data_IF_510014239903
#
_entry.id   IF_510014239903
#
_cell.length_a   1.000
_cell.length_b   1.000
_cell.length_c   1.000
_cell.angle_alpha   90.00
_cell.angle_beta   90.00
_cell.angle_gamma   90.00
#
_symmetry.space_group_name_H-M   'P 1'
#
loop_
_entity.id
_entity.type
_entity.pdbx_description
1 polymer ?
#
# COMPACT_ATOMS: atom_id res chain seq x y z
N UNK A 1 4.04 -0.14 19.56
CA UNK A 1 2.72 -0.46 19.98
C UNK A 1 1.38 -0.02 18.82
N UNK A 2 0.59 -0.73 18.23
CA UNK A 2 -1.08 0.25 17.61
C UNK A 2 -1.26 0.36 19.05
N UNK A 3 -1.81 1.73 18.67
CA UNK A 3 -2.88 2.30 19.67
C UNK A 3 -3.57 0.95 20.14
N UNK A 4 -4.22 1.33 21.41
CA UNK A 4 -5.27 0.62 22.12
C UNK A 4 -6.62 0.24 21.38
N UNK A 5 -6.78 1.44 20.62
CA UNK A 5 -8.35 1.62 19.79
C UNK A 5 -8.54 0.57 18.53
N UNK A 6 -7.39 0.00 18.25
CA UNK A 6 -7.25 -0.75 16.44
C UNK A 6 -7.75 -1.76 16.92
N UNK A 7 -7.44 -2.42 18.37
CA UNK A 7 -7.14 -4.16 18.54
C UNK A 7 -8.74 -5.29 18.17
N UNK A 8 -9.73 -4.43 18.52
CA UNK A 8 -11.57 -4.86 17.96
C UNK A 8 -11.62 -4.82 16.78
N UNK A 9 -11.15 -4.18 15.82
CA UNK A 9 -11.83 -3.95 14.71
C UNK A 9 -11.04 -5.15 13.72
N UNK A 10 -9.60 -5.27 14.19
CA UNK A 10 -8.79 -6.57 13.31
C UNK A 10 -9.49 -7.84 14.02
N UNK A 11 -10.14 -8.14 14.89
CA UNK A 11 -11.19 -9.34 15.31
C UNK A 11 -12.11 -9.61 14.82
N UNK A 12 -12.95 -8.22 14.52
CA UNK A 12 -14.05 -8.08 13.59
C UNK A 12 -14.02 -8.92 12.05
N UNK A 13 -12.84 -8.37 11.34
CA UNK A 13 -12.68 -8.68 10.10
C UNK A 13 -12.23 -10.16 9.87
N UNK A 14 -11.15 -10.49 10.74
CA UNK A 14 -11.03 -12.06 11.01
C UNK A 14 -11.97 -12.61 11.01
N UNK A 15 -13.27 -12.42 12.09
CA UNK A 15 -14.31 -13.64 12.38
C UNK A 15 -15.27 -13.59 11.19
N UNK A 16 -15.70 -11.87 10.67
CA UNK A 16 -16.09 -12.08 9.42
C UNK A 16 -15.50 -12.60 7.83
N UNK A 17 -14.38 -12.51 8.04
CA UNK A 17 -13.32 -13.52 7.10
C UNK A 17 -14.34 -15.09 6.70
N UNK A 18 -14.21 -15.27 8.09
CA UNK A 18 -14.20 -16.96 8.54
C UNK A 18 -16.10 -17.36 7.78
N UNK A 19 -16.70 -16.26 8.39
CA UNK A 19 -18.18 -16.33 7.93
C UNK A 19 -18.76 -16.87 6.46
N UNK A 20 -17.75 -16.70 5.57
CA UNK A 20 -18.37 -17.14 3.89
C UNK A 20 -19.66 -15.72 3.81
N UNK A 21 -19.92 -14.59 4.15
CA UNK A 21 -21.09 -13.98 3.97
C UNK A 21 -20.43 -13.20 2.87
N UNK A 22 -21.12 -12.88 1.86
CA UNK A 22 -21.07 -11.56 0.70
C UNK A 22 -21.27 -10.39 1.67
N UNK A 23 -21.78 -10.02 2.95
CA UNK A 23 -21.98 -9.16 3.82
C UNK A 23 -20.11 -8.52 4.39
N UNK A 24 -20.11 -9.47 4.95
CA UNK A 24 -18.72 -9.73 6.28
C UNK A 24 -17.51 -9.47 5.07
N UNK A 25 -17.65 -9.85 3.64
CA UNK A 25 -16.62 -9.35 2.90
C UNK A 25 -16.23 -7.55 2.31
N UNK A 26 -17.85 -6.92 2.47
CA UNK A 26 -18.14 -6.04 2.61
C UNK A 26 -17.88 -5.01 4.22
N UNK A 27 -18.10 -5.25 4.65
CA UNK A 27 -17.57 -4.98 6.24
C UNK A 27 -16.61 -5.17 6.29
N UNK A 28 -15.34 -5.90 6.35
CA UNK A 28 -14.06 -6.11 6.32
C UNK A 28 -13.56 -4.81 5.03
N UNK A 29 -14.19 -4.70 3.88
CA UNK A 29 -13.61 -3.89 3.34
C UNK A 29 -13.72 -2.23 3.64
N UNK A 30 -15.25 -2.10 4.16
CA UNK A 30 -15.49 -1.25 4.78
C UNK A 30 -14.79 -0.19 6.67
N UNK A 31 -14.15 -1.53 6.96
CA UNK A 31 -13.14 -1.10 8.38
C UNK A 31 -11.91 -0.85 7.72
N UNK A 32 -11.18 -1.69 6.94
CA UNK A 32 -10.48 -1.18 5.87
C UNK A 32 -10.05 0.15 5.13
N UNK A 33 -11.32 0.54 4.21
CA UNK A 33 -11.47 1.84 4.29
C UNK A 33 -11.23 2.69 5.14
N UNK A 34 -11.91 2.84 6.32
CA UNK A 34 -12.32 3.52 7.69
C UNK A 34 -10.58 3.91 8.61
N UNK A 35 -10.11 2.41 8.63
CA UNK A 35 -8.35 2.53 9.18
C UNK A 35 -7.85 3.40 8.27
N UNK A 36 -7.54 3.20 6.53
CA UNK A 36 -6.97 4.02 5.59
C UNK A 36 -7.37 5.45 6.00
N UNK A 37 -8.47 5.83 6.04
CA UNK A 37 -8.93 7.07 6.09
C UNK A 37 -8.34 7.60 7.35
N UNK A 38 -8.28 7.26 8.48
CA UNK A 38 -7.96 7.44 9.93
C UNK A 38 -6.57 7.27 9.98
N UNK A 39 -5.52 6.48 9.03
CA UNK A 39 -3.93 6.62 8.67
C UNK A 39 -3.66 7.93 7.93
N UNK A 40 -4.68 8.44 7.12
CA UNK A 40 -4.04 9.34 6.13
C UNK A 40 -3.66 8.91 4.72
N UNK A 41 -4.35 7.50 4.69
CA UNK A 41 -4.18 6.88 3.05
C UNK A 41 -5.07 8.12 2.19
N UNK A 42 -4.43 8.16 0.97
CA UNK A 42 -5.58 8.82 -0.16
C UNK A 42 -5.43 7.99 -1.46
N UNK A 43 -6.34 8.44 -2.36
CA UNK A 43 -6.83 7.91 -3.32
C UNK A 43 -5.18 7.59 -4.41
N UNK A 44 -5.04 8.67 -4.31
CA UNK A 44 -3.89 8.78 -4.81
C UNK A 44 -2.85 7.84 -4.66
N UNK A 45 -2.69 7.27 -3.07
CA UNK A 45 -1.97 6.00 -2.75
C UNK A 45 -2.04 4.48 -3.37
N UNK A 46 -3.62 4.92 -3.16
CA UNK A 46 -4.19 3.66 -4.17
C UNK A 46 -3.95 3.31 -5.76
N UNK A 47 -4.10 4.78 -5.99
CA UNK A 47 -3.14 4.56 -7.77
C UNK A 47 -2.08 4.12 -7.88
N UNK A 48 -0.92 5.21 -6.99
CA UNK A 48 0.21 4.71 -6.84
C UNK A 48 0.61 3.08 -7.11
N UNK A 49 -0.09 2.44 -5.50
CA UNK A 49 -0.08 1.08 -5.79
C UNK A 49 -0.13 -0.02 -6.80
N UNK A 50 -2.07 0.88 -7.51
CA UNK A 50 -2.14 0.19 -8.81
C UNK A 50 -1.02 0.01 -10.26
N UNK A 51 -0.44 1.27 -10.42
CA UNK A 51 0.40 1.56 -11.05
C UNK A 51 1.65 0.73 -11.17
N UNK A 52 2.64 0.92 -9.44
CA UNK A 52 3.60 0.14 -8.83
C UNK A 52 3.50 -1.20 -9.70
N UNK A 53 2.22 -2.18 -9.33
CA UNK A 53 1.59 -3.44 -9.58
C UNK A 53 1.51 -3.66 -10.86
N UNK A 54 1.10 -3.20 -11.65
CA UNK A 54 1.06 -2.82 -13.20
C UNK A 54 2.29 -2.74 -13.87
N UNK A 55 3.60 -2.30 -13.15
CA UNK A 55 4.96 -2.16 -13.97
C UNK A 55 5.50 -3.72 -13.02
N UNK A 56 5.20 -3.31 -12.21
CA UNK A 56 6.00 -4.62 -11.10
C UNK A 56 5.64 -6.07 -11.74
N UNK A 57 4.37 -6.55 -11.41
CA UNK A 57 3.31 -7.28 -11.03
C UNK A 57 3.19 -7.53 -9.63
N UNK A 58 3.71 -8.99 -9.44
CA UNK A 58 3.64 -9.47 -8.23
C UNK A 58 5.22 -9.45 -7.78
N UNK A 59 6.02 -8.99 -8.13
CA UNK A 59 7.55 -8.64 -7.66
C UNK A 59 8.54 -7.63 -6.96
N UNK A 60 8.97 -8.14 -6.44
CA UNK A 60 9.46 -7.21 -5.18
C UNK A 60 10.55 -6.25 -6.15
N UNK A 61 11.03 -5.11 -5.03
CA UNK A 61 11.77 -3.58 -6.13
C UNK A 61 12.04 -3.15 -5.00
N UNK A 62 12.93 -2.42 -4.83
CA UNK A 62 13.98 -1.45 -3.86
C UNK A 62 12.75 0.45 -4.48
N UNK A 63 12.83 1.11 -3.37
CA UNK A 63 12.46 2.49 -4.33
C UNK A 63 13.43 3.14 -4.86
N UNK A 64 14.54 3.06 -5.26
CA UNK A 64 15.39 3.21 -6.17
C UNK A 64 15.33 2.97 -7.49
N UNK A 65 14.93 1.27 -7.94
CA UNK A 65 14.63 0.84 -8.59
C UNK A 65 13.28 1.50 -9.18
N UNK A 66 12.45 1.86 -8.26
CA UNK A 66 11.45 2.17 -9.21
C UNK A 66 11.39 3.86 -9.20
N UNK A 67 12.03 4.45 -8.91
CA UNK A 67 12.34 5.79 -9.34
C UNK A 67 13.08 5.53 -10.46
N UNK A 68 13.93 4.63 -11.38
CA UNK A 68 14.53 4.65 -12.25
C UNK A 68 13.75 4.13 -13.27
N UNK A 69 12.75 3.11 -12.96
CA UNK A 69 11.64 2.88 -13.95
C UNK A 69 10.76 4.26 -14.17
N UNK A 70 10.45 4.89 -13.00
CA UNK A 70 9.41 6.28 -13.62
C UNK A 70 9.84 7.47 -14.04
N UNK A 71 11.25 7.18 -14.39
CA UNK A 71 11.80 7.82 -15.09
C UNK A 71 11.73 7.57 -16.77
N UNK A 72 11.58 6.10 -17.18
CA UNK A 72 11.25 5.65 -18.71
C UNK A 72 9.40 5.43 -18.50
N UNK A 73 8.71 5.69 -17.20
CA UNK A 73 7.56 5.29 -17.44
C UNK A 73 6.38 6.17 -17.38
N UNK A 74 6.31 7.56 -17.96
CA UNK A 74 5.38 8.85 -17.32
C UNK A 74 4.67 8.38 -16.54
N UNK A 75 3.47 7.39 -16.74
CA UNK A 75 2.39 7.13 -15.98
C UNK A 75 2.54 6.28 -14.68
N UNK A 76 3.75 5.75 -14.48
CA UNK A 76 4.42 5.36 -12.74
C UNK A 76 4.32 6.94 -12.19
N UNK A 77 5.52 7.71 -12.90
CA UNK A 77 5.86 8.47 -12.52
C UNK A 77 5.17 9.82 -12.27
N UNK A 78 4.16 9.88 -12.52
CA UNK A 78 3.29 10.91 -12.45
C UNK A 78 2.13 10.15 -10.99
N UNK A 79 1.72 8.54 -11.48
CA UNK A 79 1.15 7.97 -10.00
C UNK A 79 1.93 7.93 -8.63
N UNK A 80 2.97 8.22 -8.90
CA UNK A 80 4.64 8.33 -7.56
C UNK A 80 4.71 9.72 -6.95
N UNK A 81 4.26 10.77 -8.49
CA UNK A 81 4.30 12.02 -7.40
C UNK A 81 3.06 12.60 -6.82
N UNK A 82 1.83 12.01 -7.95
CA UNK A 82 0.61 12.44 -7.09
C UNK A 82 0.39 11.80 -5.32
N UNK A 83 0.93 11.08 -5.14
CA UNK A 83 1.12 9.72 -3.44
C UNK A 83 2.22 10.58 -2.74
N UNK A 84 3.32 11.17 -3.44
CA UNK A 84 4.35 11.67 -2.45
C UNK A 84 4.82 12.96 -2.94
N UNK A 85 4.31 13.75 -3.58
CA UNK A 85 4.45 15.13 -3.91
C UNK A 85 5.91 15.40 -4.46
N UNK A 86 6.45 16.77 -5.19
CA UNK A 86 7.69 17.08 -5.63
C UNK A 86 8.28 17.54 -4.38
N UNK A 87 9.92 17.08 -4.47
CA UNK A 87 10.48 16.07 -5.50
C UNK A 87 10.07 14.79 -4.80
N UNK A 88 10.30 13.70 -6.09
CA UNK A 88 10.13 12.56 -5.85
C UNK A 88 11.81 12.21 -5.70
N UNK A 89 11.71 11.35 -4.66
CA UNK A 89 12.98 10.70 -3.57
C UNK A 89 12.74 9.75 -3.60
N UNK A 90 13.46 8.54 -3.13
CA UNK A 90 13.64 7.09 -2.84
C UNK A 90 12.86 7.36 -1.45
N UNK A 91 13.44 8.48 -0.43
CA UNK A 91 13.27 8.26 1.01
C UNK A 91 11.67 8.91 1.28
N UNK A 92 11.52 9.72 0.45
CA UNK A 92 9.45 9.81 0.59
C UNK A 92 8.90 9.09 0.08
N UNK A 93 9.38 8.11 -1.25
CA UNK A 93 8.60 6.67 -1.23
C UNK A 93 8.55 5.96 -0.33
N UNK A 94 9.89 5.32 0.22
CA UNK A 94 9.89 4.33 1.36
C UNK A 94 9.37 4.88 2.68
N UNK A 95 8.92 6.16 2.83
CA UNK A 95 8.17 6.86 4.08
C UNK A 95 6.80 6.52 3.94
N UNK A 96 6.70 7.41 2.83
CA UNK A 96 4.98 6.33 2.57
C UNK A 96 4.58 5.10 2.05
N UNK A 97 5.38 4.13 1.66
CA UNK A 97 5.39 2.81 1.59
C UNK A 97 5.36 2.64 3.10
N UNK A 98 6.30 2.95 3.95
CA UNK A 98 6.48 2.60 5.90
C UNK A 98 5.14 2.80 6.13
N UNK A 99 4.46 3.99 5.65
CA UNK A 99 2.78 4.34 6.32
C UNK A 99 2.12 3.48 6.12
N UNK A 100 2.10 3.27 4.64
CA UNK A 100 0.85 2.35 4.31
C UNK A 100 0.95 0.88 4.20
N UNK A 101 2.22 0.39 4.93
CA UNK A 101 2.61 -1.04 5.32
C UNK A 101 1.08 -1.92 6.13
N UNK A 102 0.75 -2.85 5.33
CA UNK A 102 -0.26 -3.64 6.28
C UNK A 102 -1.56 -2.85 5.45
N UNK A 103 -1.70 -1.89 4.77
CA UNK A 103 -2.73 -1.11 5.12
C UNK A 103 -3.47 -1.83 3.58
N UNK A 104 -4.60 -2.51 3.04
CA UNK A 104 -5.12 -2.70 1.84
C UNK A 104 -5.99 -1.55 0.75
N UNK A 105 -5.71 -1.18 0.15
CA UNK A 105 -6.65 -0.03 -0.69
C UNK A 105 -6.73 -0.41 -2.27
N UNK A 106 -7.88 -0.22 -2.38
CA UNK A 106 -8.28 -1.41 -3.43
C UNK A 106 -8.03 -2.17 -3.90
N UNK A 107 -7.99 -3.48 -3.00
CA UNK A 107 -7.73 -4.34 -3.31
C UNK A 107 -6.03 -5.06 -2.94
N UNK A 108 -5.20 -3.93 -3.17
CA UNK A 108 -4.43 -4.26 -3.00
C UNK A 108 -3.33 -3.95 -1.72
N UNK A 109 -1.90 -4.67 -1.42
CA UNK A 109 -1.65 -4.25 -0.23
C UNK A 109 0.08 -4.18 -0.46
N UNK A 110 0.62 -2.96 0.07
CA UNK A 110 2.21 -3.11 0.23
C UNK A 110 2.41 -3.74 1.63
N UNK A 111 4.05 -4.92 1.18
CA UNK A 111 4.57 -5.54 1.98
C UNK A 111 5.80 -4.96 1.94
N UNK A 112 6.89 -5.38 2.98
CA UNK A 112 8.29 -4.84 3.38
C UNK A 112 8.67 -6.64 3.15
N UNK A 113 9.43 -6.98 2.30
CA UNK A 113 10.15 -8.31 2.29
C UNK A 113 11.55 -8.08 2.35
N UNK A 114 12.13 -7.18 2.20
CA UNK A 114 13.52 -7.20 3.14
C UNK A 114 14.15 -5.70 2.81
N UNK A 115 15.63 -5.75 2.56
CA UNK A 115 16.75 -5.14 2.34
C UNK A 115 17.81 -5.28 1.86
N UNK A 116 18.10 -4.45 0.70
CA UNK A 116 19.25 -4.93 -0.11
C UNK A 116 19.93 -3.61 -0.06
N UNK A 117 20.83 -3.32 -0.58
CA UNK A 117 22.16 -2.55 -1.09
C UNK A 117 22.01 -1.06 -1.13
N UNK A 118 21.00 -1.21 -1.75
CA UNK A 118 19.47 -0.07 -2.46
C UNK A 118 18.41 0.60 -1.49
N UNK A 119 18.05 0.08 -0.53
CA UNK A 119 17.58 0.25 0.57
C UNK A 119 16.13 -0.70 0.69
N UNK A 120 14.72 -0.23 1.29
CA UNK A 120 14.14 -1.24 1.74
C UNK A 120 13.20 -1.80 -0.20
N UNK A 121 13.23 -3.57 0.25
CA UNK A 121 12.76 -3.80 -0.51
C UNK A 121 10.97 -3.88 -0.62
N UNK A 122 9.94 -4.01 -1.40
CA UNK A 122 8.79 -4.04 -1.27
C UNK A 122 8.38 -4.37 -2.09
N UNK A 123 6.94 -5.05 -1.99
CA UNK A 123 6.32 -6.07 -2.85
C UNK A 123 4.83 -5.26 -2.91
N UNK A 124 3.72 -5.34 -4.02
CA UNK A 124 2.57 -4.99 -4.24
C UNK A 124 1.85 -6.24 -4.12
N UNK A 125 0.80 -7.09 -3.44
CA UNK A 125 0.45 -7.99 -3.41
C UNK A 125 -1.32 -7.46 -3.55
N UNK A 126 -1.80 -8.59 -4.47
CA UNK A 126 -3.52 -8.64 -4.45
C UNK A 126 -3.89 -9.15 -2.82
N UNK A 127 -4.78 -8.67 -2.03
CA UNK A 127 -5.09 -8.61 -0.92
C UNK A 127 -5.84 -10.27 -0.85
#
# INVERSE_FOLDING_TARGET
MPPAALAPATALIAEARRSGDGLAARLADALEWAQAQLAGATDEDAEMLAAVAAVRGDRSTSTARLIELADALVTLRAALIGAVGEPLTAQRLGCRFRHLEGLSLRGRRIVREGRDKTGAVWAVRPR
#
